data_IF_062335550549
#
_entry.id   IF_062335550549
#
_cell.length_a   1.000
_cell.length_b   1.000
_cell.length_c   1.000
_cell.angle_alpha   90.00
_cell.angle_beta   90.00
_cell.angle_gamma   90.00
#
_symmetry.space_group_name_H-M   'P 1'
#
loop_
_entity.id
_entity.type
_entity.pdbx_description
1 polymer ?
#
# COMPACT_ATOMS: atom_id res chain seq x y z
N UNK A 1 10.77 -6.70 15.24
CA UNK A 1 10.58 -5.03 14.05
C UNK A 1 11.55 -4.19 14.81
N UNK A 2 12.37 -3.73 14.38
CA UNK A 2 13.48 -2.54 14.76
C UNK A 2 12.96 -0.96 13.86
N UNK A 3 12.15 -0.86 13.77
CA UNK A 3 11.42 0.55 13.99
C UNK A 3 9.69 0.33 14.49
N UNK A 4 9.92 1.21 15.46
CA UNK A 4 8.38 1.05 16.02
C UNK A 4 7.18 2.27 15.51
N UNK A 5 7.19 1.61 14.28
CA UNK A 5 5.68 2.29 13.42
C UNK A 5 4.56 1.39 13.76
N UNK A 6 3.83 1.73 14.01
CA UNK A 6 2.27 1.33 13.94
C UNK A 6 2.08 0.02 15.03
N UNK A 7 1.55 -0.72 15.29
CA UNK A 7 1.07 -1.98 16.09
C UNK A 7 1.02 -2.98 15.41
N UNK A 8 1.49 -4.47 16.65
CA UNK A 8 1.09 -5.72 16.00
C UNK A 8 0.40 -6.47 15.49
N UNK A 9 -0.92 -5.77 16.25
CA UNK A 9 -2.70 -6.59 15.67
C UNK A 9 -3.18 -5.84 14.54
N UNK A 10 -2.98 -4.60 14.44
CA UNK A 10 -3.48 -4.01 12.94
C UNK A 10 -2.24 -4.52 11.89
N UNK A 11 -1.19 -4.71 12.04
CA UNK A 11 -0.79 -5.21 11.44
C UNK A 11 -0.77 -6.59 10.62
N UNK A 12 -1.42 -7.28 11.68
CA UNK A 12 -1.71 -8.72 11.72
C UNK A 12 -2.69 -8.92 10.75
N UNK A 13 -4.08 -7.87 10.86
CA UNK A 13 -5.36 -8.11 10.23
C UNK A 13 -4.94 -7.53 8.95
N UNK A 14 -4.24 -6.37 8.57
CA UNK A 14 -3.58 -5.97 7.36
C UNK A 14 -2.92 -6.91 6.24
N UNK A 15 -1.90 -7.56 6.82
CA UNK A 15 -1.27 -8.99 6.50
C UNK A 15 -2.64 -9.96 5.91
N UNK A 16 -3.34 -9.91 6.66
CA UNK A 16 -4.52 -11.24 6.47
C UNK A 16 -5.52 -10.20 5.23
N UNK A 17 -5.99 -8.99 5.67
CA UNK A 17 -6.56 -8.59 4.47
C UNK A 17 -5.85 -8.42 3.26
N UNK A 18 -4.73 -8.12 3.10
CA UNK A 18 -3.66 -8.64 1.41
C UNK A 18 -3.49 -10.48 1.08
N UNK A 19 -3.84 -11.09 2.30
CA UNK A 19 -4.16 -12.21 1.83
C UNK A 19 -5.23 -12.99 1.27
N UNK A 20 -6.43 -12.33 2.17
CA UNK A 20 -7.74 -12.55 1.87
C UNK A 20 -7.93 -11.73 0.74
N UNK A 21 -8.11 -10.74 0.28
CA UNK A 21 -8.20 -9.53 -0.88
C UNK A 21 -8.02 -9.07 -1.65
N UNK A 22 -7.01 -9.47 -1.63
CA UNK A 22 -5.79 -9.46 -3.31
C UNK A 22 -6.27 -10.57 -4.04
N UNK A 23 -7.01 -10.22 -5.43
CA UNK A 23 -7.35 -10.63 -6.35
C UNK A 23 -6.25 -11.56 -7.10
N UNK A 24 -6.53 -12.85 -7.60
CA UNK A 24 -5.59 -13.93 -8.08
C UNK A 24 -5.92 -14.09 -9.44
N UNK A 25 -5.87 -15.11 -10.47
CA UNK A 25 -6.43 -15.44 -11.21
C UNK A 25 -7.76 -15.22 -12.01
N UNK A 26 -8.83 -15.28 -10.79
CA UNK A 26 -10.16 -15.08 -11.20
C UNK A 26 -10.17 -13.32 -11.35
N UNK A 27 -9.12 -12.53 -11.43
CA UNK A 27 -9.29 -11.01 -12.08
C UNK A 27 -9.37 -11.07 -13.78
N UNK A 28 -8.04 -11.74 -13.68
CA UNK A 28 -7.92 -12.09 -15.49
C UNK A 28 -8.91 -12.39 -16.35
N UNK A 29 -9.80 -12.02 -16.67
CA UNK A 29 -11.02 -12.17 -17.66
C UNK A 29 -10.48 -11.89 -19.17
N UNK A 30 -11.03 -12.92 -20.39
CA UNK A 30 -10.81 -12.56 -21.52
C UNK A 30 -12.85 -12.75 -22.06
N UNK A 31 -12.83 -11.36 -22.85
CA UNK A 31 -13.81 -10.93 -23.62
C UNK A 31 -13.58 -11.01 -25.35
N UNK A 32 -14.78 -11.54 -25.44
CA UNK A 32 -14.89 -11.72 -27.33
C UNK A 32 -16.37 -10.87 -27.86
N UNK A 33 -15.44 -10.44 -29.12
CA UNK A 33 -16.59 -9.90 -30.00
C UNK A 33 -16.39 -10.65 -30.98
N UNK A 34 -18.09 -11.45 -31.16
CA UNK A 34 -18.19 -11.99 -32.74
C UNK A 34 -19.06 -11.33 -33.25
N UNK A 35 -18.94 -11.75 -35.08
CA UNK A 35 -20.37 -11.22 -35.70
C UNK A 35 -20.14 -11.76 -37.64
N UNK A 36 -20.36 -11.43 -38.58
CA UNK A 36 -20.37 -11.53 -39.64
C UNK A 36 -18.59 -11.40 -40.12
N UNK A 37 -17.68 -10.58 -39.31
CA UNK A 37 -16.43 -10.57 -40.00
C UNK A 37 -15.47 -11.19 -38.73
N UNK A 38 -15.72 -12.24 -38.43
CA UNK A 38 -14.95 -12.97 -37.82
C UNK A 38 -15.40 -12.62 -36.07
N UNK A 39 -14.29 -13.48 -35.37
CA UNK A 39 -14.08 -13.43 -33.96
C UNK A 39 -12.62 -12.44 -33.27
N UNK A 40 -12.81 -11.56 -32.62
CA UNK A 40 -11.62 -10.86 -31.82
C UNK A 40 -11.70 -11.09 -30.14
N UNK A 41 -10.82 -11.34 -29.67
CA UNK A 41 -10.60 -11.92 -28.46
C UNK A 41 -9.58 -10.64 -27.96
N UNK A 42 -10.10 -10.30 -26.49
CA UNK A 42 -9.33 -9.51 -26.00
C UNK A 42 -8.52 -10.17 -24.55
N UNK A 43 -7.36 -10.35 -24.19
CA UNK A 43 -6.69 -11.01 -23.23
C UNK A 43 -5.73 -10.17 -22.55
N UNK A 44 -5.41 -10.17 -21.20
CA UNK A 44 -4.26 -9.87 -20.33
C UNK A 44 -3.31 -10.89 -20.44
N UNK A 45 -2.32 -9.96 -21.22
CA UNK A 45 -0.68 -10.60 -21.08
C UNK A 45 0.34 -10.16 -20.13
N UNK A 46 1.20 -11.00 -19.57
CA UNK A 46 2.12 -10.41 -18.75
C UNK A 46 3.12 -9.58 -19.29
N UNK A 47 3.23 -8.58 -18.40
CA UNK A 47 4.01 -7.33 -18.80
C UNK A 47 5.93 -8.22 -19.11
N UNK A 48 6.37 -9.33 -18.02
CA UNK A 48 7.41 -10.18 -18.45
C UNK A 48 8.06 -9.57 -16.36
N UNK A 49 8.95 -8.57 -16.33
CA UNK A 49 9.82 -8.80 -15.25
C UNK A 49 9.13 -7.03 -14.67
N UNK A 50 8.65 -7.22 -13.13
CA UNK A 50 7.52 -5.74 -12.97
C UNK A 50 9.28 -5.35 -11.57
N UNK A 51 9.52 -4.21 -11.40
CA UNK A 51 9.84 -3.67 -10.10
C UNK A 51 9.63 -3.21 -9.47
N UNK A 52 9.31 -3.39 -8.54
CA UNK A 52 8.17 -3.34 -7.29
C UNK A 52 8.71 -2.48 -6.13
N UNK A 53 8.46 -1.21 -6.22
CA UNK A 53 9.04 -0.62 -4.51
C UNK A 53 8.25 -0.77 -3.30
N UNK A 54 8.21 -1.27 -2.56
CA UNK A 54 7.35 -1.70 -1.15
C UNK A 54 8.15 -0.21 -0.17
N UNK A 55 6.94 0.47 0.34
CA UNK A 55 7.05 0.80 1.47
C UNK A 55 7.72 0.70 3.19
N UNK A 56 8.26 1.53 3.76
CA UNK A 56 8.18 1.26 5.13
C UNK A 56 7.40 0.89 6.03
N UNK A 57 5.71 1.62 5.97
CA UNK A 57 4.88 1.73 6.67
C UNK A 57 4.01 0.73 6.42
N UNK A 58 3.85 0.09 5.02
CA UNK A 58 3.22 -1.51 4.84
C UNK A 58 4.03 -2.49 4.26
N UNK A 59 5.27 -2.80 4.35
CA UNK A 59 6.06 -3.46 3.87
C UNK A 59 5.59 -4.89 3.55
N UNK A 60 5.09 -5.80 4.55
CA UNK A 60 5.01 -6.98 4.13
C UNK A 60 3.37 -7.00 2.96
N UNK A 61 2.24 -6.52 3.47
CA UNK A 61 0.94 -6.13 3.16
C UNK A 61 1.57 -5.73 1.38
N UNK A 62 2.19 -4.86 1.31
CA UNK A 62 2.49 -4.66 -0.20
C UNK A 62 3.03 -5.93 -0.96
N UNK A 63 4.50 -6.23 -0.14
CA UNK A 63 4.92 -7.38 -0.93
C UNK A 63 4.07 -8.98 -0.97
N UNK A 64 3.19 -9.36 -0.11
CA UNK A 64 1.72 -10.21 -0.43
C UNK A 64 1.34 -9.66 -1.45
N UNK A 65 0.38 -8.60 -1.72
CA UNK A 65 -0.48 -7.93 -2.57
C UNK A 65 0.56 -8.14 -4.06
N UNK A 66 1.31 -7.77 -3.98
CA UNK A 66 2.07 -7.62 -4.90
C UNK A 66 2.38 -8.64 -5.74
N UNK A 67 3.04 -9.68 -4.24
CA UNK A 67 3.12 -11.02 -5.26
C UNK A 67 2.24 -11.67 -5.70
N UNK A 68 0.90 -11.96 -5.02
CA UNK A 68 -0.08 -12.54 -5.60
C UNK A 68 -0.68 -12.04 -6.97
N UNK A 69 -0.95 -10.96 -7.20
CA UNK A 69 -1.88 -10.17 -8.23
C UNK A 69 -0.42 -10.15 -9.24
N UNK A 70 0.66 -9.92 -9.21
CA UNK A 70 1.41 -10.47 -10.20
C UNK A 70 2.30 -11.54 -10.88
N UNK A 71 2.01 -13.06 -9.90
CA UNK A 71 2.22 -13.45 -10.05
C UNK A 71 1.66 -14.43 -10.89
N UNK A 72 -0.26 -14.47 -10.80
CA UNK A 72 -1.31 -14.42 -11.27
C UNK A 72 -1.32 -14.08 -12.61
N UNK A 73 -1.35 -12.93 -12.69
CA UNK A 73 -0.97 -12.45 -14.09
C UNK A 73 0.49 -12.90 -14.91
N UNK A 74 0.81 -13.60 -14.46
CA UNK A 74 2.97 -14.31 -15.31
C UNK A 74 3.85 -13.80 -15.19
N UNK A 75 3.84 -12.37 -14.32
CA UNK A 75 4.50 -12.00 -14.59
C UNK A 75 6.22 -12.28 -13.27
N UNK A 76 7.29 -11.72 -13.40
CA UNK A 76 8.14 -12.30 -12.11
C UNK A 76 8.11 -11.29 -11.61
N UNK A 77 8.71 -10.76 -10.31
CA UNK A 77 8.83 -9.68 -9.72
C UNK A 77 10.26 -9.40 -8.90
N UNK A 78 10.90 -7.95 -9.57
CA UNK A 78 11.88 -7.43 -8.76
C UNK A 78 11.84 -6.61 -7.40
N UNK A 79 11.52 -6.91 -6.28
CA UNK A 79 11.14 -5.90 -5.14
C UNK A 79 12.66 -5.09 -4.62
N UNK A 80 12.19 -4.14 -4.56
CA UNK A 80 12.84 -2.93 -3.92
C UNK A 80 12.28 -2.37 -2.74
N UNK A 81 12.42 -2.99 -1.48
CA UNK A 81 11.93 -2.81 0.01
C UNK A 81 12.54 -1.67 0.19
N UNK A 82 11.97 -0.91 1.34
CA UNK A 82 12.67 0.48 1.90
C UNK A 82 13.82 0.10 2.67
N UNK A 83 14.95 0.80 3.34
CA UNK A 83 15.98 0.32 3.97
C UNK A 83 15.26 0.46 5.09
N UNK A 84 14.55 1.15 5.96
CA UNK A 84 13.87 1.41 7.06
C UNK A 84 13.15 0.12 7.46
N UNK A 85 12.81 -0.88 6.29
CA UNK A 85 11.99 -2.37 6.45
C UNK A 85 12.66 -3.59 5.94
N UNK A 86 13.69 -3.25 5.92
CA UNK A 86 14.36 -4.74 5.32
C UNK A 86 14.87 -5.95 5.76
N UNK A 87 14.84 -5.90 6.84
CA UNK A 87 14.83 -7.44 7.65
C UNK A 87 13.68 -8.32 7.48
N UNK A 88 13.04 -7.60 7.62
CA UNK A 88 11.26 -7.96 7.43
C UNK A 88 10.88 -8.59 5.73
N UNK A 89 10.92 -7.53 4.52
CA UNK A 89 10.70 -7.53 3.59
C UNK A 89 11.82 -9.05 2.90
N UNK A 90 13.24 -8.97 3.57
CA UNK A 90 13.60 -10.23 2.45
C UNK A 90 13.77 -11.35 3.36
N UNK A 91 13.11 -10.87 4.73
CA UNK A 91 12.83 -12.65 5.15
C UNK A 91 11.46 -13.01 4.34
N UNK A 92 10.44 -12.24 4.16
CA UNK A 92 9.01 -12.55 3.54
C UNK A 92 9.06 -12.91 2.12
N UNK A 93 10.46 -11.91 1.19
CA UNK A 93 10.75 -12.35 -0.46
C UNK A 93 10.72 -13.49 -0.55
N UNK A 94 11.89 -14.05 0.43
CA UNK A 94 12.48 -15.08 0.72
C UNK A 94 11.33 -16.07 0.91
N UNK A 95 10.72 -16.13 1.55
CA UNK A 95 9.61 -16.73 1.88
C UNK A 95 8.89 -17.41 0.78
N UNK A 96 8.07 -16.33 -0.18
CA UNK A 96 7.30 -16.70 -0.93
C UNK A 96 8.04 -16.76 -2.10
N UNK A 97 9.23 -16.83 -2.27
CA UNK A 97 10.26 -17.25 -3.48
C UNK A 97 10.09 -18.95 -3.40
N UNK A 98 10.64 -19.25 -2.18
CA UNK A 98 10.60 -20.66 -1.50
C UNK A 98 8.95 -21.48 -1.60
N UNK A 99 8.06 -20.42 -1.38
CA UNK A 99 6.57 -21.42 -1.53
C UNK A 99 5.97 -21.57 -3.20
N UNK A 100 6.65 -19.98 -3.93
CA UNK A 100 6.53 -20.18 -5.49
C UNK A 100 6.80 -21.51 -6.24
N UNK A 101 8.36 -22.04 -6.01
CA UNK A 101 9.05 -22.42 -6.31
C UNK A 101 8.89 -23.95 -5.99
N UNK A 102 7.82 -24.26 -4.65
CA UNK A 102 7.41 -25.76 -4.27
C UNK A 102 6.63 -26.06 -5.23
N UNK A 103 5.55 -24.47 -5.59
CA UNK A 103 4.38 -24.93 -6.33
C UNK A 103 4.56 -25.19 -7.56
N UNK A 104 5.79 -24.63 -8.41
CA UNK A 104 5.83 -24.66 -9.77
C UNK A 104 7.33 -24.84 -10.09
N UNK A 105 8.01 -25.27 -9.37
CA UNK A 105 9.17 -25.77 -10.19
C UNK A 105 10.24 -24.57 -10.48
N UNK A 106 9.90 -23.51 -10.53
CA UNK A 106 10.13 -22.05 -11.27
C UNK A 106 11.40 -21.41 -10.29
N UNK A 107 12.45 -20.92 -10.09
CA UNK A 107 13.57 -20.43 -9.65
C UNK A 107 13.31 -18.87 -9.49
N UNK A 108 13.63 -17.70 -8.72
CA UNK A 108 13.76 -16.49 -9.14
C UNK A 108 12.62 -15.82 -9.55
N UNK A 109 11.27 -15.91 -9.27
CA UNK A 109 9.98 -15.53 -9.91
C UNK A 109 9.78 -14.68 -8.78
N UNK A 110 10.13 -14.70 -7.76
CA UNK A 110 10.12 -13.61 -6.41
C UNK A 110 11.60 -13.13 -5.76
N UNK A 111 12.25 -11.77 -6.19
CA UNK A 111 13.02 -11.63 -5.79
C UNK A 111 13.73 -9.91 -5.32
N UNK A 112 14.50 -9.52 -4.57
CA UNK A 112 15.51 -9.00 -4.01
C UNK A 112 16.79 -9.19 -4.12
N UNK A 113 17.65 -7.84 -3.76
CA UNK A 113 18.88 -7.71 -3.48
C UNK A 113 19.07 -8.05 -2.36
N UNK A 114 20.25 -8.66 -1.63
CA UNK A 114 20.44 -9.13 -0.88
C UNK A 114 20.74 -7.42 0.47
N UNK A 115 21.20 -6.25 0.09
CA UNK A 115 21.39 -5.24 0.73
C UNK A 115 20.64 -4.10 -0.15
N UNK A 116 19.31 -3.66 0.23
CA UNK A 116 18.47 -2.68 -0.55
C UNK A 116 19.09 -1.31 0.07
N UNK A 117 19.23 -0.32 -1.07
CA UNK A 117 19.85 0.34 -0.65
C UNK A 117 19.25 1.69 -2.23
N UNK A 118 19.56 2.84 -1.86
CA UNK A 118 18.72 3.72 -3.17
C UNK A 118 19.45 3.60 -4.22
N UNK A 119 20.45 3.33 -4.23
CA UNK A 119 21.44 3.29 -5.89
C UNK A 119 20.53 1.47 -6.19
N UNK A 120 20.60 0.72 -5.65
CA UNK A 120 19.88 -0.38 -6.47
C UNK A 120 18.51 -0.38 -6.69
N UNK A 121 17.92 0.35 -6.06
CA UNK A 121 16.53 1.11 -6.61
C UNK A 121 16.61 1.63 -7.72
N UNK A 122 17.62 2.55 -8.01
CA UNK A 122 17.72 3.28 -9.23
C UNK A 122 18.08 2.08 -10.37
N UNK A 123 19.22 1.63 -10.12
CA UNK A 123 19.58 0.88 -10.96
C UNK A 123 18.55 -0.66 -11.37
N UNK A 124 17.45 -0.44 -10.41
CA UNK A 124 16.32 -1.47 -11.12
C UNK A 124 15.34 -0.64 -12.40
N UNK A 125 15.08 0.68 -11.29
CA UNK A 125 13.93 1.34 -12.37
C UNK A 125 14.96 1.51 -13.89
N UNK A 126 15.85 1.69 -13.86
CA UNK A 126 16.60 1.73 -15.16
C UNK A 126 17.02 1.03 -16.10
N UNK A 127 17.36 -0.81 -15.28
CA UNK A 127 17.51 -1.48 -15.82
C UNK A 127 16.62 -1.86 -17.23
N UNK A 128 17.10 -2.29 -18.46
CA UNK A 128 16.22 -2.65 -19.55
C UNK A 128 15.53 -3.92 -19.79
N UNK A 129 15.82 -4.75 -18.86
CA UNK A 129 14.61 -5.96 -18.67
C UNK A 129 13.38 -5.87 -17.40
N UNK A 130 13.59 -4.63 -17.13
CA UNK A 130 12.34 -4.37 -15.83
C UNK A 130 11.30 -3.92 -16.95
N UNK A 131 10.08 -4.49 -17.13
CA UNK A 131 8.94 -3.75 -18.41
C UNK A 131 8.21 -2.67 -17.90
N UNK A 132 8.13 -3.20 -16.08
CA UNK A 132 6.81 -2.12 -15.70
C UNK A 132 7.81 -2.05 -13.86
N UNK A 133 7.65 -0.37 -13.68
CA UNK A 133 7.38 0.14 -12.79
C UNK A 133 6.31 -0.23 -11.71
N UNK A 134 6.13 -0.85 -10.68
CA UNK A 134 4.83 -0.50 -9.15
C UNK A 134 5.68 0.25 -8.02
N UNK A 135 5.31 1.60 -7.97
CA UNK A 135 6.43 2.30 -7.12
C UNK A 135 4.91 2.88 -6.10
N UNK A 136 4.67 1.91 -4.65
CA UNK A 136 4.21 2.50 -3.91
C UNK A 136 5.29 3.00 -2.94
N UNK A 137 5.04 4.44 -2.54
CA UNK A 137 5.92 5.04 -1.63
C UNK A 137 5.92 6.91 -2.06
N UNK A 138 6.57 7.64 -1.19
CA UNK A 138 6.46 9.38 -1.20
C UNK A 138 6.30 10.05 -2.85
N UNK A 139 6.03 10.61 -2.77
CA UNK A 139 6.02 11.85 -4.13
C UNK A 139 7.64 11.87 -4.41
N UNK A 140 8.72 11.93 -3.49
CA UNK A 140 10.02 11.66 -4.54
C UNK A 140 10.23 10.45 -5.06
N UNK A 141 10.19 9.62 -4.96
CA UNK A 141 10.70 8.37 -5.27
C UNK A 141 9.18 7.83 -6.96
N UNK A 142 8.13 7.80 -6.34
CA UNK A 142 7.21 8.26 -7.69
C UNK A 142 7.74 8.79 -9.13
N UNK A 143 8.08 10.25 -8.61
CA UNK A 143 8.45 10.99 -9.27
C UNK A 143 10.32 10.46 -10.12
N UNK A 144 10.61 9.91 -9.45
CA UNK A 144 12.21 9.24 -9.60
C UNK A 144 11.90 8.00 -10.97
N UNK A 145 10.79 7.23 -10.83
CA UNK A 145 10.18 6.73 -11.29
C UNK A 145 9.43 6.66 -12.41
N UNK A 146 9.00 8.16 -12.67
CA UNK A 146 8.34 8.48 -13.90
C UNK A 146 9.29 9.19 -14.98
N UNK A 147 10.42 9.57 -14.33
CA UNK A 147 11.95 9.70 -15.34
C UNK A 147 12.74 8.54 -15.82
N UNK A 148 12.02 7.13 -15.45
CA UNK A 148 12.85 6.07 -15.64
C UNK A 148 13.10 5.70 -17.56
N UNK A 149 11.74 6.39 -18.51
CA UNK A 149 11.14 5.84 -19.46
C UNK A 149 10.73 4.69 -19.63
N UNK A 150 10.17 4.47 -18.60
CA UNK A 150 10.00 3.00 -18.48
C UNK A 150 7.96 3.18 -18.39
N UNK A 151 6.93 2.00 -18.30
CA UNK A 151 5.91 2.53 -18.06
C UNK A 151 5.65 2.63 -16.32
N UNK A 152 4.76 3.18 -15.52
CA UNK A 152 5.43 3.32 -14.01
C UNK A 152 3.69 3.58 -13.26
N UNK A 153 3.56 2.59 -12.42
CA UNK A 153 2.35 2.52 -11.37
C UNK A 153 2.67 3.56 -11.08
N UNK A 154 2.47 4.27 -10.71
CA UNK A 154 2.63 5.21 -8.83
C UNK A 154 1.90 5.55 -8.41
N UNK A 155 1.89 5.22 -6.93
CA UNK A 155 1.00 5.00 -5.70
C UNK A 155 1.92 6.21 -4.61
N UNK A 156 0.98 7.30 -4.81
CA UNK A 156 1.43 8.67 -4.33
C UNK A 156 0.99 9.15 -2.76
N UNK A 157 1.43 9.54 -2.40
CA UNK A 157 1.06 10.01 -0.80
C UNK A 157 -0.65 10.56 -1.00
N UNK A 158 -1.03 10.83 0.30
CA UNK A 158 -2.24 11.04 0.88
C UNK A 158 -2.98 11.79 1.74
N UNK A 159 -3.72 12.78 1.72
CA UNK A 159 -4.04 13.69 3.21
C UNK A 159 -5.67 13.56 3.03
N UNK A 160 -5.92 12.60 3.32
CA UNK A 160 -7.42 11.83 2.68
C UNK A 160 -8.52 13.28 3.93
N UNK A 161 -9.10 13.97 3.94
CA UNK A 161 -10.49 14.71 4.36
C UNK A 161 -11.45 13.49 4.92
N UNK A 162 -12.10 13.64 5.81
CA UNK A 162 -13.79 12.85 6.40
C UNK A 162 -14.75 14.17 6.35
N UNK A 163 -15.53 13.98 5.64
CA UNK A 163 -16.61 15.08 5.86
C UNK A 163 -18.24 14.76 6.26
N UNK A 164 -18.37 15.59 7.70
CA UNK A 164 -19.27 15.24 8.05
C UNK A 164 -20.19 16.24 8.14
N UNK A 165 -21.66 15.94 7.45
CA UNK A 165 -22.94 16.66 7.93
C UNK A 165 -23.97 16.58 8.81
N UNK A 166 -24.93 17.28 8.36
CA UNK A 166 -25.87 17.32 9.87
C UNK A 166 -26.86 16.11 9.39
N UNK A 167 -26.97 15.12 8.68
CA UNK A 167 -27.74 13.86 8.34
C UNK A 167 -26.31 12.97 9.15
N UNK A 168 -25.28 12.85 9.26
CA UNK A 168 -25.08 11.58 9.29
C UNK A 168 -25.11 11.04 10.98
N UNK A 169 -25.38 9.90 10.93
CA UNK A 169 -25.01 9.15 12.23
C UNK A 169 -24.30 9.55 12.85
N UNK A 170 -23.92 10.62 14.37
CA UNK A 170 -23.11 11.33 14.62
C UNK A 170 -21.98 9.94 15.63
N UNK A 171 -22.89 8.81 16.30
CA UNK A 171 -22.43 8.33 16.78
C UNK A 171 -21.10 6.83 16.14
N UNK A 172 -21.96 6.58 15.02
CA UNK A 172 -21.33 5.96 14.21
C UNK A 172 -20.35 6.36 13.20
N UNK A 173 -20.04 7.32 13.02
CA UNK A 173 -19.25 8.47 12.16
C UNK A 173 -17.67 8.60 13.37
N UNK A 174 -18.25 9.16 14.60
CA UNK A 174 -17.10 9.17 15.54
C UNK A 174 -16.55 7.66 15.84
N UNK A 175 -16.84 6.34 15.70
CA UNK A 175 -16.46 5.36 16.30
C UNK A 175 -15.89 4.86 15.17
N UNK A 176 -16.52 4.98 13.47
CA UNK A 176 -15.57 4.60 12.04
C UNK A 176 -14.72 6.05 12.28
N UNK A 177 -14.50 7.03 12.03
CA UNK A 177 -13.10 7.92 12.22
C UNK A 177 -12.63 7.63 13.04
N UNK A 178 -12.56 7.16 14.15
CA UNK A 178 -11.72 6.93 15.30
C UNK A 178 -10.80 5.29 14.88
N UNK A 179 -11.73 4.50 14.62
CA UNK A 179 -11.54 3.46 14.06
C UNK A 179 -10.09 3.36 13.02
N UNK A 180 -10.61 4.36 11.78
CA UNK A 180 -10.07 4.49 10.69
C UNK A 180 -8.77 5.25 11.11
N UNK A 181 -9.02 6.41 11.61
CA UNK A 181 -7.23 7.51 12.10
C UNK A 181 -6.83 6.58 13.02
N UNK A 182 -7.06 5.74 13.86
CA UNK A 182 -6.08 4.97 14.55
C UNK A 182 -5.16 3.71 14.43
N UNK A 183 -5.98 2.91 12.96
CA UNK A 183 -5.57 1.34 12.61
C UNK A 183 -3.93 1.79 12.61
N UNK A 184 -3.11 1.07 12.63
CA UNK A 184 -2.09 0.96 12.70
C UNK A 184 -1.28 2.26 12.85
N UNK A 185 -1.44 3.23 14.00
CA UNK A 185 -1.59 4.35 14.25
C UNK A 185 -1.50 5.53 13.20
N UNK A 186 -2.03 5.40 12.26
CA UNK A 186 -2.75 6.45 11.00
C UNK A 186 -1.21 6.09 9.78
N UNK A 187 -0.44 5.29 10.18
CA UNK A 187 0.01 4.66 9.16
C UNK A 187 -0.39 4.25 7.45
N UNK A 188 -1.71 3.79 7.50
CA UNK A 188 -2.55 3.63 5.47
C UNK A 188 -2.71 5.39 5.45
N UNK A 189 -1.90 4.70 4.07
CA UNK A 189 -2.46 6.51 2.83
C UNK A 189 -3.84 6.65 3.29
N UNK A 190 -4.90 5.81 3.11
CA UNK A 190 -6.21 6.16 3.16
C UNK A 190 -6.83 6.56 4.68
N UNK A 191 -6.06 6.16 5.43
CA UNK A 191 -6.69 6.99 6.69
C UNK A 191 -6.58 8.33 6.69
N UNK A 192 -7.81 8.64 8.12
CA UNK A 192 -8.36 10.04 7.86
C UNK A 192 -7.53 10.35 8.48
N UNK A 193 -7.10 12.17 8.13
CA UNK A 193 -5.93 12.85 8.27
C UNK A 193 -6.73 14.24 8.68
N UNK A 194 -8.18 14.83 8.26
CA UNK A 194 -8.55 15.99 8.75
C UNK A 194 -10.16 15.87 8.62
N UNK A 195 -10.72 16.78 9.20
CA UNK A 195 -12.14 16.16 9.35
C UNK A 195 -13.01 18.19 8.92
N UNK A 196 -13.45 17.22 8.33
CA UNK A 196 -14.42 18.50 7.58
C UNK A 196 -16.05 18.42 7.99
N UNK A 197 -16.23 19.51 9.19
CA UNK A 197 -17.98 19.33 9.70
C UNK A 197 -18.69 20.07 9.92
N UNK A 198 -19.65 20.16 9.56
CA UNK A 198 -20.82 21.42 9.42
C UNK A 198 -21.18 21.95 11.11
N UNK A 199 -20.90 22.96 11.11
CA UNK A 199 -21.30 24.05 12.21
C UNK A 199 -21.88 23.21 13.48
N UNK A 200 -23.69 22.91 12.74
CA UNK A 200 -24.40 22.29 13.91
C UNK A 200 -24.34 21.18 14.23
N UNK A 201 -23.26 20.22 13.74
CA UNK A 201 -23.05 18.84 14.52
C UNK A 201 -21.56 19.28 14.73
N UNK A 202 -20.83 20.20 14.63
CA UNK A 202 -19.41 19.91 15.51
C UNK A 202 -19.10 19.65 16.28
N UNK A 203 -19.78 20.14 17.29
CA UNK A 203 -19.69 19.77 19.23
C UNK A 203 -20.07 19.01 19.10
N UNK A 204 -21.49 18.31 18.78
CA UNK A 204 -21.99 16.96 19.12
C UNK A 204 -20.91 15.78 18.56
N UNK A 205 -20.20 15.94 17.07
CA UNK A 205 -19.05 15.15 16.76
C UNK A 205 -18.13 14.93 17.46
N UNK A 206 -17.80 15.67 18.33
CA UNK A 206 -15.92 15.76 19.42
C UNK A 206 -16.83 15.56 20.34
N UNK A 207 -18.17 15.32 21.07
CA UNK A 207 -18.16 15.06 22.10
C UNK A 207 -18.36 13.41 22.11
N UNK A 208 -18.86 12.51 20.81
CA UNK A 208 -19.32 11.43 20.85
C UNK A 208 -17.65 11.16 20.16
N UNK A 209 -16.43 11.43 19.95
CA UNK A 209 -15.45 11.12 19.55
C UNK A 209 -14.33 10.86 20.44
N UNK A 210 -14.75 11.71 21.87
CA UNK A 210 -14.34 11.03 23.15
C UNK A 210 -14.99 10.17 23.69
N UNK A 211 -15.80 9.68 23.31
CA UNK A 211 -16.78 8.47 23.99
C UNK A 211 -15.97 7.08 23.49
N UNK A 212 -15.00 7.29 22.03
CA UNK A 212 -14.06 6.64 21.68
C UNK A 212 -12.60 6.62 21.99
N UNK A 213 -12.68 7.33 22.86
CA UNK A 213 -10.93 7.27 23.56
C UNK A 213 -10.66 8.87 22.57
N UNK A 214 -10.69 9.60 21.62
CA UNK A 214 -10.29 11.01 21.58
C UNK A 214 -10.24 11.95 22.57
N UNK A 215 -9.22 12.33 22.27
CA UNK A 215 -8.52 13.52 23.36
C UNK A 215 -8.86 14.87 22.76
N UNK A 216 -9.28 16.08 22.80
CA UNK A 216 -9.34 17.27 22.68
C UNK A 216 -8.29 18.23 23.09
N UNK A 217 -7.43 18.85 22.37
CA UNK A 217 -6.31 19.41 22.67
C UNK A 217 -6.49 20.65 22.83
N UNK A 218 -6.52 21.28 24.25
CA UNK A 218 -6.65 22.47 24.19
C UNK A 218 -5.37 23.62 23.18
N UNK A 219 -5.97 24.59 22.50
CA UNK A 219 -4.64 25.86 21.85
C UNK A 219 -3.21 25.34 22.44
N UNK A 220 -3.38 25.54 23.85
CA UNK A 220 -1.70 25.72 24.41
C UNK A 220 -1.03 24.14 24.94
N UNK A 221 -2.14 23.09 24.59
CA UNK A 221 -1.27 21.70 24.64
C UNK A 221 -1.08 21.67 22.92
N UNK A 222 -1.52 21.83 22.30
CA UNK A 222 -1.26 21.96 20.70
C UNK A 222 -0.12 22.69 19.96
N UNK A 223 0.19 23.61 21.08
CA UNK A 223 1.37 24.36 20.41
C UNK A 223 2.88 23.49 21.17
N UNK A 224 2.54 22.45 22.35
CA UNK A 224 3.32 21.32 22.59
C UNK A 224 4.00 19.88 21.95
N UNK A 225 2.61 19.90 20.94
CA UNK A 225 2.89 18.81 20.23
C UNK A 225 4.09 19.05 18.73
N UNK A 226 5.09 18.18 18.98
CA UNK A 226 5.91 18.17 18.40
C UNK A 226 5.67 18.49 17.04
N UNK A 227 5.52 19.39 16.23
CA UNK A 227 5.36 19.37 14.76
C UNK A 227 5.70 18.81 13.87
N UNK A 228 6.89 17.74 14.08
CA UNK A 228 7.66 16.71 13.51
C UNK A 228 8.01 15.77 14.36
N UNK A 229 7.91 14.36 14.18
CA UNK A 229 8.43 13.18 14.96
C UNK A 229 9.82 13.33 15.10
N UNK A 230 10.92 13.18 15.88
CA UNK A 230 11.69 12.97 16.35
C UNK A 230 12.60 11.88 15.02
N UNK A 231 13.70 12.01 13.79
CA UNK A 231 14.08 11.44 13.00
C UNK A 231 14.37 9.86 13.22
#
# INVERSE_FOLDING_TARGET
MKRGMGNKEDKFLKNKAALDNTPGVEDLTTTALTGDGGMVLFEYSPFGVIGSVAPSTNPTETIINNSISMLAAGNSIYFSPHPGAKKVSLKLISLIEEIAFRCCGIRNLVVTVAEPTFEATQQMMAHPRIAVLAITGGPGIVAMGMKSGKKVIGAGAGNPPCIVDETADLVKAAEDIINGASFDYNLPCIAEKSLIVVESVAERLVQQMQTFGALLLSPADTDKTPRRLPA
#
